data_IF_598066547956
#
_entry.id   IF_598066547956
#
_cell.length_a   1.000
_cell.length_b   1.000
_cell.length_c   1.000
_cell.angle_alpha   90.00
_cell.angle_beta   90.00
_cell.angle_gamma   90.00
#
_symmetry.space_group_name_H-M   'P 1'
#
loop_
_entity.id
_entity.type
_entity.pdbx_description
1 polymer ?
#
# COMPACT_ATOMS: atom_id res chain seq x y z
N UNK A 1 2.61 -31.30 6.37
CA UNK A 1 1.93 -30.18 7.16
C UNK A 1 1.45 -29.23 6.21
N UNK A 2 2.21 -28.54 5.93
CA UNK A 2 2.09 -27.06 5.18
C UNK A 2 0.72 -27.43 3.82
N UNK A 3 0.86 -28.40 3.36
CA UNK A 3 0.17 -28.67 2.03
C UNK A 3 -1.38 -29.17 2.56
N UNK A 4 -1.33 -30.02 3.71
CA UNK A 4 -2.75 -30.36 3.96
C UNK A 4 -3.19 -29.32 4.62
N UNK A 5 -2.45 -27.99 5.29
CA UNK A 5 -3.07 -26.71 5.53
C UNK A 5 -3.83 -26.19 4.38
N UNK A 6 -3.11 -26.17 3.19
CA UNK A 6 -3.41 -25.27 2.07
C UNK A 6 -4.51 -25.95 1.54
N UNK A 7 -4.57 -27.26 1.04
CA UNK A 7 -5.88 -28.12 0.88
C UNK A 7 -7.39 -27.76 1.66
N UNK A 8 -6.73 -27.83 2.97
CA UNK A 8 -8.30 -27.71 3.97
C UNK A 8 -8.74 -26.38 3.71
N UNK A 9 -7.70 -25.21 3.85
CA UNK A 9 -8.03 -23.72 3.72
C UNK A 9 -8.76 -23.26 2.25
N UNK A 10 -8.31 -24.07 1.31
CA UNK A 10 -8.72 -23.68 -0.01
C UNK A 10 -10.17 -24.04 0.18
N UNK A 11 -10.67 -24.31 0.69
CA UNK A 11 -12.33 -24.97 0.73
C UNK A 11 -12.68 -23.66 1.65
N UNK A 12 -11.98 -22.95 2.12
CA UNK A 12 -13.16 -21.81 2.61
C UNK A 12 -12.14 -20.19 1.89
N UNK A 13 -12.16 -20.65 0.69
CA UNK A 13 -11.62 -19.69 -0.05
C UNK A 13 -10.39 -18.82 0.43
N UNK A 14 -9.43 -19.72 1.42
CA UNK A 14 -8.29 -19.32 1.89
C UNK A 14 -7.11 -19.45 1.07
N UNK A 15 -5.72 -19.23 1.17
CA UNK A 15 -4.38 -19.34 1.07
C UNK A 15 -3.35 -19.51 1.63
N UNK A 16 -2.34 -20.34 1.76
CA UNK A 16 -1.19 -20.01 2.46
C UNK A 16 -0.47 -19.60 1.11
N UNK A 17 0.58 -18.78 1.70
CA UNK A 17 1.86 -17.97 0.82
C UNK A 17 2.92 -18.15 1.72
N UNK A 18 3.82 -18.36 1.10
CA UNK A 18 5.22 -18.38 1.97
C UNK A 18 5.79 -16.65 1.60
N UNK A 19 6.44 -16.28 2.32
CA UNK A 19 6.52 -14.80 2.62
C UNK A 19 8.27 -15.14 3.08
N UNK A 20 8.86 -13.88 2.39
CA UNK A 20 10.04 -13.41 3.55
C UNK A 20 9.94 -12.95 4.60
N UNK A 21 10.55 -13.43 5.45
CA UNK A 21 10.94 -12.61 6.88
C UNK A 21 11.53 -11.38 6.73
N UNK A 22 12.91 -11.24 6.21
CA UNK A 22 13.24 -9.47 6.17
C UNK A 22 12.51 -8.88 5.31
N UNK A 23 12.75 -7.54 5.12
CA UNK A 23 12.25 -6.98 4.31
C UNK A 23 12.54 -6.88 2.81
N UNK A 24 12.03 -7.05 1.32
CA UNK A 24 12.47 -7.22 0.02
C UNK A 24 13.44 -6.02 -0.31
N UNK A 25 13.51 -5.00 0.40
CA UNK A 25 14.61 -4.09 -0.19
C UNK A 25 16.10 -4.38 0.04
N UNK A 26 16.09 -5.33 1.10
CA UNK A 26 17.10 -5.67 1.87
C UNK A 26 17.75 -6.77 1.13
N UNK A 27 16.24 -7.74 0.16
CA UNK A 27 16.91 -8.98 -0.16
C UNK A 27 18.18 -9.70 -0.67
N UNK A 28 19.25 -8.44 -1.17
CA UNK A 28 20.70 -8.30 -2.02
C UNK A 28 21.41 -9.11 -0.72
N UNK A 29 21.24 -8.57 0.66
CA UNK A 29 22.05 -8.80 1.69
C UNK A 29 22.18 -10.42 1.98
N UNK A 30 20.84 -11.32 1.29
CA UNK A 30 21.09 -12.59 1.68
C UNK A 30 20.90 -13.12 0.52
N UNK A 31 20.67 -12.74 -0.50
CA UNK A 31 20.65 -13.28 -1.91
C UNK A 31 21.18 -12.55 -2.98
N UNK A 32 22.05 -12.47 -3.11
CA UNK A 32 22.71 -11.53 -4.30
C UNK A 32 22.53 -11.56 -5.87
N UNK A 33 21.81 -12.30 -6.17
CA UNK A 33 20.81 -12.60 -7.71
C UNK A 33 20.03 -12.42 -7.39
N UNK A 34 19.63 -11.88 -6.46
CA UNK A 34 17.96 -11.02 -6.42
C UNK A 34 18.16 -9.72 -6.25
N UNK A 35 16.93 -9.05 -6.29
CA UNK A 35 16.68 -7.61 -6.58
C UNK A 35 15.68 -6.84 -6.46
N UNK A 36 14.91 -6.24 -5.91
CA UNK A 36 13.50 -5.51 -6.54
C UNK A 36 13.59 -4.76 -7.79
N UNK A 37 12.58 -4.87 -8.51
CA UNK A 37 12.36 -4.14 -9.58
C UNK A 37 11.57 -2.80 -8.86
N UNK A 38 12.37 -1.76 -9.50
CA UNK A 38 11.68 -0.49 -9.10
C UNK A 38 10.87 0.00 -9.95
N UNK A 39 9.62 0.53 -9.31
CA UNK A 39 8.34 0.72 -10.38
C UNK A 39 8.21 2.32 -9.71
N UNK A 40 8.37 3.13 -10.83
CA UNK A 40 8.57 4.97 -10.44
C UNK A 40 6.84 5.41 -11.12
N UNK A 41 5.97 5.92 -10.06
CA UNK A 41 5.12 6.88 -10.79
C UNK A 41 5.53 8.00 -11.82
N UNK A 42 4.88 7.95 -13.26
CA UNK A 42 5.16 9.14 -14.27
C UNK A 42 4.54 10.54 -13.01
N UNK A 43 3.32 10.24 -12.71
CA UNK A 43 2.40 11.38 -11.74
C UNK A 43 2.90 11.08 -10.11
N UNK A 44 3.26 11.97 -9.29
CA UNK A 44 3.11 11.70 -7.97
C UNK A 44 1.61 11.78 -7.46
N UNK A 45 1.75 11.36 -6.22
CA UNK A 45 0.38 11.33 -5.55
C UNK A 45 0.11 12.66 -5.37
N UNK A 46 -1.10 12.94 -5.56
CA UNK A 46 -1.60 14.28 -5.02
C UNK A 46 -1.68 14.80 -3.49
N UNK A 47 -1.42 15.94 -3.05
CA UNK A 47 -1.49 16.07 -1.73
C UNK A 47 -2.75 16.73 -1.68
N UNK A 48 -3.95 16.34 -0.76
CA UNK A 48 -4.83 16.76 -0.81
C UNK A 48 -5.41 17.28 0.99
N UNK A 49 -5.30 18.70 1.27
CA UNK A 49 -5.58 19.04 2.40
C UNK A 49 -6.86 18.41 3.58
N UNK A 50 -6.64 18.13 4.77
CA UNK A 50 -7.50 17.44 5.86
C UNK A 50 -7.87 15.63 5.52
N UNK A 51 -7.07 15.27 4.20
CA UNK A 51 -7.07 14.27 4.43
C UNK A 51 -7.89 13.20 5.19
N UNK A 52 -7.12 13.26 6.39
CA UNK A 52 -7.86 12.71 7.33
C UNK A 52 -8.72 12.46 7.77
N UNK A 53 -9.15 13.42 7.48
CA UNK A 53 -10.93 13.76 8.35
C UNK A 53 -11.77 13.38 6.33
N UNK A 54 -11.07 13.23 5.69
CA UNK A 54 -11.98 12.86 4.51
C UNK A 54 -12.05 11.48 4.48
N UNK A 55 -11.20 10.87 5.00
CA UNK A 55 -11.12 9.15 5.15
C UNK A 55 -11.79 8.52 6.31
N UNK A 56 -12.31 7.51 6.13
CA UNK A 56 -13.09 6.32 7.62
C UNK A 56 -11.70 6.30 8.34
N UNK A 57 -12.12 6.55 9.91
CA UNK A 57 -11.03 6.43 11.36
C UNK A 57 -10.35 5.33 10.73
N UNK A 58 -9.36 4.98 11.48
CA UNK A 58 -7.96 3.88 11.46
C UNK A 58 -7.71 3.44 9.95
N UNK A 59 -8.22 4.22 8.88
CA UNK A 59 -7.09 4.39 7.57
C UNK A 59 -6.18 5.10 7.86
N UNK A 60 -4.47 4.38 7.09
CA UNK A 60 -3.57 4.71 6.81
C UNK A 60 -3.86 6.11 6.03
N UNK A 61 -2.98 7.24 6.47
CA UNK A 61 -2.74 8.23 5.66
C UNK A 61 -1.94 8.85 4.88
N UNK A 62 -0.79 8.25 5.23
CA UNK A 62 0.44 7.94 4.36
C UNK A 62 0.35 7.22 3.42
N UNK A 63 1.06 7.48 2.07
CA UNK A 63 0.91 7.13 1.31
C UNK A 63 -0.70 6.38 0.57
N UNK A 64 -0.99 7.24 0.84
CA UNK A 64 -2.47 6.91 0.54
C UNK A 64 -3.25 5.99 -0.45
N UNK A 65 -2.93 7.05 -1.75
CA UNK A 65 -2.99 6.92 -2.94
C UNK A 65 -2.64 5.86 -3.48
N UNK A 66 -0.86 5.67 -3.29
CA UNK A 66 0.10 4.53 -3.65
C UNK A 66 -0.86 3.14 -3.03
N UNK A 67 -1.14 3.31 -1.87
CA UNK A 67 -2.10 1.70 -1.52
C UNK A 67 -3.11 1.66 -1.75
N UNK A 68 -3.82 2.72 -2.56
CA UNK A 68 -5.05 2.58 -3.06
C UNK A 68 -4.36 1.97 -4.30
N UNK A 69 -3.59 2.38 -5.01
CA UNK A 69 -3.39 1.93 -6.61
C UNK A 69 -2.84 0.13 -6.08
N UNK A 70 -2.58 -0.53 -5.09
CA UNK A 70 -1.90 -1.64 -5.01
C UNK A 70 -2.90 -2.04 -5.06
N UNK A 71 -4.47 -2.29 -4.31
CA UNK A 71 -5.65 -2.44 -3.99
C UNK A 71 -6.27 -2.75 -5.29
N UNK A 72 -6.18 -1.78 -6.12
CA UNK A 72 -6.70 -1.86 -7.52
C UNK A 72 -6.31 -3.07 -8.32
N UNK A 73 -5.03 -3.45 -8.18
CA UNK A 73 -4.28 -4.22 -8.88
C UNK A 73 -4.46 -5.49 -8.09
N UNK A 74 -4.77 -5.92 -6.64
CA UNK A 74 -5.69 -6.67 -6.14
C UNK A 74 -3.92 -7.31 -5.38
N UNK A 75 -3.05 -5.99 -5.07
CA UNK A 75 -2.47 -6.64 -3.60
C UNK A 75 -3.23 -6.47 -2.16
N UNK A 76 -3.07 -6.73 -1.25
CA UNK A 76 -2.82 -6.91 0.08
C UNK A 76 -2.41 -6.77 0.62
N UNK A 77 -2.27 -5.86 2.42
CA UNK A 77 -1.53 -5.54 3.27
C UNK A 77 -0.84 -6.58 3.26
N UNK A 78 0.24 -7.05 3.87
CA UNK A 78 1.24 -8.12 4.64
C UNK A 78 1.41 -7.69 6.03
N UNK A 79 2.76 -6.74 5.64
CA UNK A 79 3.40 -5.61 6.61
C UNK A 79 3.09 -4.36 6.93
N UNK A 80 3.19 -3.72 7.83
CA UNK A 80 3.01 -2.18 7.75
C UNK A 80 4.15 -1.89 8.44
N UNK A 81 4.54 -0.91 7.78
CA UNK A 81 5.91 0.10 8.21
C UNK A 81 5.51 0.36 9.94
N UNK A 82 6.78 -0.08 10.61
CA UNK A 82 7.13 0.45 11.84
C UNK A 82 6.57 1.81 11.88
N UNK A 83 6.76 2.70 11.04
CA UNK A 83 6.50 4.69 11.30
C UNK A 83 5.06 4.59 11.25
N UNK A 84 4.54 3.70 10.46
CA UNK A 84 2.56 4.00 10.68
C UNK A 84 2.30 3.41 11.89
N UNK A 85 2.79 3.23 13.25
CA UNK A 85 2.15 2.93 14.15
C UNK A 85 2.12 3.99 15.47
N UNK A 86 1.50 4.35 16.04
CA UNK A 86 1.40 5.26 17.00
C UNK A 86 3.02 4.93 18.08
N UNK A 87 3.70 5.80 18.28
CA UNK A 87 4.93 5.75 19.77
C UNK A 87 4.90 5.35 21.10
N UNK A 88 3.12 5.02 21.08
CA UNK A 88 2.73 4.10 22.11
C UNK A 88 2.22 3.30 21.99
N UNK A 89 2.55 2.15 20.56
CA UNK A 89 2.38 0.94 20.15
C UNK A 89 3.92 0.25 19.65
N UNK A 90 4.23 -0.46 20.80
CA UNK A 90 5.51 -1.52 20.32
C UNK A 90 5.01 -2.62 19.53
N UNK A 91 5.24 -2.71 18.49
CA UNK A 91 4.96 -4.01 17.50
C UNK A 91 6.38 -5.17 17.52
N UNK A 92 6.51 -6.16 18.12
CA UNK A 92 6.93 -7.49 18.28
C UNK A 92 6.76 -8.40 17.52
N UNK A 93 7.70 -8.60 16.79
CA UNK A 93 7.38 -10.25 16.07
C UNK A 93 8.19 -11.17 16.31
N UNK A 94 7.72 -12.41 16.84
CA UNK A 94 8.98 -13.41 17.53
C UNK A 94 9.60 -14.31 16.28
N UNK A 95 9.95 -13.90 15.17
CA UNK A 95 10.45 -14.67 14.12
C UNK A 95 11.24 -13.57 13.11
N UNK A 96 11.04 -12.25 13.53
CA UNK A 96 12.10 -11.21 13.16
C UNK A 96 12.82 -10.24 13.82
N UNK A 97 13.84 -9.88 13.64
CA UNK A 97 14.24 -8.71 15.21
C UNK A 97 14.33 -7.26 14.71
N UNK A 98 13.97 -6.80 13.51
CA UNK A 98 14.08 -5.26 13.07
C UNK A 98 12.72 -4.86 12.31
N UNK A 99 11.85 -3.79 12.36
CA UNK A 99 10.97 -3.46 12.22
C UNK A 99 11.49 -3.37 9.89
N UNK A 100 10.02 -2.87 9.63
CA UNK A 100 9.85 -2.75 8.24
C UNK A 100 10.27 -1.35 8.19
N UNK A 101 11.10 -0.84 7.25
CA UNK A 101 11.15 0.74 6.74
C UNK A 101 9.68 0.90 5.88
N UNK A 102 9.57 -0.34 4.75
CA UNK A 102 8.19 0.09 3.89
C UNK A 102 7.25 -0.82 4.40
N UNK A 103 6.04 -0.63 3.54
CA UNK A 103 4.79 -1.17 4.09
C UNK A 103 4.91 -2.46 2.67
N UNK A 104 4.70 -3.38 3.12
CA UNK A 104 4.50 -4.47 2.58
C UNK A 104 3.97 -4.85 1.92
N UNK A 105 3.35 -5.32 0.75
CA UNK A 105 2.20 -5.89 -0.01
C UNK A 105 2.14 -7.22 -0.56
N UNK A 106 1.41 -8.23 -0.21
CA UNK A 106 1.38 -9.31 -1.37
C UNK A 106 0.53 -9.56 -2.28
N UNK A 107 0.37 -9.61 -3.51
CA UNK A 107 -0.27 -9.32 -4.40
C UNK A 107 -0.80 -10.79 -4.31
N UNK A 108 -2.52 -11.11 -4.44
CA UNK A 108 -4.03 -12.19 -3.74
C UNK A 108 -3.25 -13.26 -4.72
N UNK A 109 -2.51 -13.41 -5.76
CA UNK A 109 -1.87 -15.01 -6.28
C UNK A 109 -1.00 -15.37 -5.98
N UNK A 110 -0.02 -14.80 -4.86
CA UNK A 110 1.28 -15.05 -3.95
C UNK A 110 2.61 -14.98 -4.64
N UNK A 111 2.16 -14.55 -5.64
CA UNK A 111 3.63 -14.58 -6.91
C UNK A 111 4.54 -13.76 -6.87
N UNK A 112 3.60 -12.05 -6.09
CA UNK A 112 4.70 -11.13 -5.88
C UNK A 112 4.39 -10.16 -4.93
N UNK A 113 4.90 -9.29 -4.14
CA UNK A 113 5.30 -8.62 -2.50
C UNK A 113 5.89 -7.14 -3.74
N UNK A 114 5.25 -6.15 -2.79
CA UNK A 114 5.45 -5.37 -3.55
C UNK A 114 5.34 -4.08 -1.84
N UNK A 115 6.91 -3.12 -1.96
CA UNK A 115 6.85 -2.32 -0.88
C UNK A 115 6.90 -0.79 -1.16
N UNK A 116 6.39 0.00 -0.74
CA UNK A 116 5.72 1.72 -1.06
C UNK A 116 6.63 2.36 -0.71
N UNK A 117 7.46 3.04 -1.30
CA UNK A 117 8.59 3.69 -1.40
C UNK A 117 8.01 5.28 -0.82
N UNK A 118 6.81 5.21 -2.06
CA UNK A 118 5.94 6.83 -1.87
C UNK A 118 6.80 7.54 -2.65
N UNK A 119 5.30 8.68 -2.65
CA UNK A 119 5.59 9.72 -3.63
C UNK A 119 6.51 9.29 -5.38
N UNK A 120 7.28 9.52 -6.27
CA UNK A 120 7.79 9.00 -7.41
C UNK A 120 8.17 8.40 -7.63
N UNK A 121 9.10 7.94 -6.58
CA UNK A 121 9.69 6.74 -6.26
C UNK A 121 8.77 5.37 -6.37
N UNK A 122 7.88 5.53 -6.18
CA UNK A 122 6.58 4.61 -5.98
C UNK A 122 6.80 3.39 -5.26
N UNK A 123 6.91 2.46 -6.24
CA UNK A 123 7.15 1.12 -5.34
C UNK A 123 8.77 0.05 -5.74
N UNK A 124 8.76 -0.40 -4.61
CA UNK A 124 10.04 -1.82 -4.97
C UNK A 124 8.87 -3.37 -4.87
N UNK A 125 9.28 -4.10 -6.18
CA UNK A 125 8.39 -4.89 -6.56
C UNK A 125 9.52 -6.06 -6.29
N UNK A 126 9.01 -7.74 -6.00
CA UNK A 126 10.01 -8.46 -6.07
C UNK A 126 8.92 -9.60 -6.37
N UNK A 127 9.40 -11.04 -7.35
CA UNK A 127 8.78 -11.68 -7.34
C UNK A 127 8.93 -12.83 -6.40
N UNK A 128 7.78 -13.05 -5.80
CA UNK A 128 8.18 -14.61 -5.13
C UNK A 128 8.52 -15.54 -5.39
N UNK A 129 9.84 -15.83 -5.15
CA UNK A 129 10.17 -17.06 -6.00
C UNK A 129 10.48 -18.43 -4.61
N UNK A 130 9.99 -18.05 -3.15
CA UNK A 130 9.68 -18.93 -2.51
C UNK A 130 8.17 -19.27 -2.36
N UNK A 131 7.14 -19.28 -3.46
CA UNK A 131 6.57 -19.73 -3.67
C UNK A 131 6.75 -21.17 -4.91
N UNK A 132 7.69 -21.53 -4.64
CA UNK A 132 7.56 -22.78 -5.28
C UNK A 132 5.83 -23.72 -4.96
N UNK A 133 5.65 -24.10 -5.77
CA UNK A 133 4.57 -25.53 -5.63
C UNK A 133 5.27 -26.22 -5.16
N UNK A 134 4.30 -26.93 -3.95
CA UNK A 134 4.78 -28.09 -3.75
C UNK A 134 5.04 -29.00 -5.21
N UNK A 135 5.68 -29.20 -5.40
CA UNK A 135 5.74 -30.03 -6.76
C UNK A 135 7.22 -30.00 -7.17
N UNK A 136 8.25 -30.92 -6.21
CA UNK A 136 8.20 -32.03 -7.00
C UNK A 136 8.10 -33.18 -8.11
N UNK A 137 6.64 -32.53 -8.13
CA UNK A 137 5.48 -33.35 -8.86
C UNK A 137 5.22 -32.71 -10.49
N UNK A 138 5.30 -31.26 -10.36
CA UNK A 138 5.65 -30.65 -12.03
C UNK A 138 6.61 -30.22 -11.85
N UNK A 139 7.34 -30.42 -12.89
CA UNK A 139 8.90 -30.36 -13.56
C UNK A 139 8.73 -29.16 -13.68
N UNK A 140 10.20 -28.58 -14.29
CA UNK A 140 10.60 -27.38 -15.05
C UNK A 140 9.43 -26.01 -15.72
N UNK A 141 8.36 -26.66 -16.02
CA UNK A 141 7.09 -26.03 -16.96
C UNK A 141 6.61 -25.79 -15.97
N UNK A 142 6.04 -26.38 -14.66
CA UNK A 142 5.44 -25.25 -13.97
C UNK A 142 6.04 -24.13 -12.98
N UNK A 143 7.21 -24.29 -13.06
CA UNK A 143 8.21 -22.86 -12.75
C UNK A 143 8.00 -21.69 -13.59
N UNK A 144 8.67 -22.46 -14.76
CA UNK A 144 7.80 -21.14 -16.06
C UNK A 144 6.98 -20.14 -15.87
N UNK A 145 5.86 -21.17 -16.02
CA UNK A 145 4.07 -20.56 -16.02
C UNK A 145 4.15 -19.58 -15.14
N UNK A 146 4.69 -19.63 -13.50
CA UNK A 146 4.06 -18.79 -12.54
C UNK A 146 5.38 -17.44 -12.69
N UNK A 147 6.43 -17.92 -13.79
CA UNK A 147 7.41 -16.89 -13.14
C UNK A 147 7.26 -15.79 -14.60
N UNK A 148 6.38 -15.92 -15.73
CA UNK A 148 5.60 -15.77 -16.68
C UNK A 148 4.38 -14.81 -16.21
N UNK A 149 3.64 -15.87 -15.27
CA UNK A 149 2.76 -14.60 -14.54
C UNK A 149 2.65 -13.57 -13.94
N UNK A 150 4.32 -13.82 -12.62
CA UNK A 150 4.90 -12.72 -11.84
C UNK A 150 5.28 -11.48 -12.88
N UNK A 151 5.44 -11.90 -13.93
CA UNK A 151 6.07 -10.97 -14.78
C UNK A 151 4.75 -10.06 -15.12
N UNK A 152 3.89 -10.56 -15.87
CA UNK A 152 3.06 -9.97 -16.31
C UNK A 152 2.12 -9.06 -15.11
N UNK A 153 1.94 -9.46 -13.87
CA UNK A 153 1.58 -9.00 -12.79
C UNK A 153 3.16 -7.57 -12.71
N UNK A 154 4.09 -7.83 -12.81
CA UNK A 154 4.85 -6.57 -12.44
C UNK A 154 4.66 -5.51 -13.78
N UNK A 155 4.57 -5.97 -15.61
CA UNK A 155 4.06 -5.51 -16.36
C UNK A 155 3.18 -4.47 -16.05
N UNK A 156 1.84 -5.17 -15.67
CA UNK A 156 0.41 -4.58 -15.94
C UNK A 156 0.57 -3.38 -15.00
N UNK A 157 1.49 -3.45 -14.05
CA UNK A 157 1.28 -2.15 -12.61
C UNK A 157 2.35 -1.71 -13.40
N UNK A 158 3.63 -1.51 -13.73
CA UNK A 158 4.71 -0.95 -14.37
C UNK A 158 3.81 0.05 -15.27
N UNK A 159 3.66 -0.41 -16.63
CA UNK A 159 2.74 0.20 -17.39
C UNK A 159 1.84 0.95 -16.93
N UNK A 160 0.87 0.92 -15.94
CA UNK A 160 -0.05 1.90 -15.86
C UNK A 160 0.57 2.89 -14.28
N UNK A 161 1.93 2.68 -14.12
CA UNK A 161 2.58 3.52 -13.28
C UNK A 161 3.03 4.77 -14.12
N UNK A 162 3.74 3.78 -15.31
CA UNK A 162 3.79 4.41 -16.24
C UNK A 162 3.39 5.55 -17.20
N UNK A 163 1.87 5.71 -17.03
CA UNK A 163 1.27 6.55 -17.84
C UNK A 163 0.42 7.50 -16.93
N UNK A 164 0.97 8.63 -16.91
CA UNK A 164 0.43 9.99 -16.46
C UNK A 164 -0.68 10.21 -16.70
N UNK A 165 -1.66 9.87 -18.01
CA UNK A 165 -3.03 10.35 -18.14
C UNK A 165 -3.71 9.33 -17.16
N UNK A 166 -3.37 7.51 -17.48
CA UNK A 166 -4.43 6.79 -16.54
C UNK A 166 -4.17 7.66 -14.95
N UNK A 167 -3.11 7.75 -14.31
CA UNK A 167 -2.63 7.97 -12.67
C UNK A 167 -3.60 8.87 -12.34
N UNK A 168 -3.69 10.01 -13.46
CA UNK A 168 -4.33 11.39 -13.37
C UNK A 168 -5.69 10.90 -12.84
N UNK A 169 -6.42 10.22 -13.68
CA UNK A 169 -7.65 9.68 -14.27
C UNK A 169 -8.26 8.80 -12.18
N UNK A 170 -7.18 7.85 -12.24
CA UNK A 170 -7.11 7.34 -11.46
C UNK A 170 -7.30 8.08 -9.91
N UNK A 171 -6.66 9.21 -9.60
CA UNK A 171 -6.41 9.85 -8.68
C UNK A 171 -8.09 10.49 -8.34
N UNK A 172 -8.28 11.13 -9.99
CA UNK A 172 -9.27 11.77 -9.40
C UNK A 172 -10.35 10.70 -9.23
N UNK A 173 -10.63 9.84 -9.34
CA UNK A 173 -11.76 9.15 -8.96
C UNK A 173 -11.41 8.58 -7.55
N UNK A 174 -10.38 8.41 -7.14
CA UNK A 174 -10.27 8.16 -5.66
C UNK A 174 -10.26 9.31 -4.67
N UNK A 175 -10.39 10.57 -4.89
CA UNK A 175 -10.67 11.62 -4.73
C UNK A 175 -11.93 11.83 -5.00
N UNK A 176 -12.74 11.97 -5.84
CA UNK A 176 -14.15 11.67 -5.74
C UNK A 176 -15.27 11.13 -4.80
N UNK A 177 -14.15 9.56 -4.06
CA UNK A 177 -15.03 8.62 -3.25
C UNK A 177 -14.55 9.63 -1.79
N UNK A 178 -13.59 9.92 -1.69
CA UNK A 178 -13.47 10.96 0.03
C UNK A 178 -14.70 11.71 0.16
N UNK A 179 -14.55 11.58 1.74
CA UNK A 179 -15.93 12.41 2.37
C UNK A 179 -15.46 13.64 1.77
N UNK A 180 -16.72 14.40 2.28
CA UNK A 180 -16.96 15.82 1.68
C UNK A 180 -15.59 16.42 2.97
N UNK A 181 -15.44 17.53 2.17
CA UNK A 181 -14.61 18.43 3.05
C UNK A 181 -15.24 18.95 4.75
N UNK A 182 -14.77 19.38 5.51
CA UNK A 182 -15.16 19.75 7.02
C UNK A 182 -15.89 20.62 6.40
N UNK A 183 -17.00 20.99 7.07
CA UNK A 183 -17.89 22.14 6.86
C UNK A 183 -16.92 23.07 7.71
N UNK A 184 -16.33 24.60 6.72
CA UNK A 184 -16.21 25.43 7.64
C UNK A 184 -16.65 26.30 8.53
N UNK A 185 -16.63 25.93 9.62
CA UNK A 185 -17.62 26.45 10.61
C UNK A 185 -16.76 27.94 10.42
N UNK A 186 -17.39 28.72 9.59
CA UNK A 186 -17.00 30.10 9.73
C UNK A 186 -17.77 31.00 10.74
N UNK A 187 -16.54 31.38 11.96
CA UNK A 187 -16.93 31.63 13.30
C UNK A 187 -17.87 32.67 12.95
N UNK A 188 -18.50 32.87 14.02
CA UNK A 188 -19.96 33.92 13.57
C UNK A 188 -19.59 35.47 13.83
N UNK A 189 -19.77 35.93 12.54
CA UNK A 189 -18.75 37.34 12.38
C UNK A 189 -19.24 38.00 13.75
N UNK A 190 -18.30 38.20 14.38
CA UNK A 190 -17.56 39.03 15.79
C UNK A 190 -19.22 40.10 15.93
N UNK A 191 -19.84 39.56 16.51
CA UNK A 191 -20.77 40.58 17.17
C UNK A 191 -19.91 42.12 17.39
N UNK A 192 -20.71 43.05 16.07
CA UNK A 192 -20.16 44.66 16.70
C UNK A 192 -20.81 44.65 18.21
N UNK A 193 -19.88 45.28 19.03
CA UNK A 193 -20.15 45.88 20.11
C UNK A 193 -21.36 46.52 19.27
N UNK A 194 -22.16 46.82 19.82
CA UNK A 194 -23.41 47.59 19.97
C UNK A 194 -23.00 48.86 20.63
N UNK A 195 -22.94 50.25 19.70
CA UNK A 195 -22.46 51.45 20.17
C UNK A 195 -22.79 52.16 21.72
N UNK A 196 -22.12 52.11 22.23
CA UNK A 196 -22.35 52.66 24.01
C UNK A 196 -23.55 53.77 23.78
N UNK A 197 -24.62 53.91 24.72
CA UNK A 197 -24.91 54.95 24.40
C UNK A 197 -24.79 56.30 25.18
N UNK A 198 -23.42 56.63 25.41
CA UNK A 198 -22.67 57.42 25.69
C UNK A 198 -22.09 58.12 24.22
N UNK A 199 -22.26 57.25 23.07
CA UNK A 199 -21.54 57.97 22.17
C UNK A 199 -22.49 58.75 20.96
N UNK A 200 -24.71 58.75 21.66
CA UNK A 200 -25.37 59.06 20.91
C UNK A 200 -25.68 60.58 21.47
N UNK A 201 -24.85 61.14 22.37
CA UNK A 201 -25.03 62.65 22.76
C UNK A 201 -24.27 63.58 23.26
N UNK A 202 -22.95 63.42 21.85
CA UNK A 202 -22.01 64.45 21.28
C UNK A 202 -22.59 64.79 20.44
#
# INVERSE_FOLDING_TARGET
>A
MIISWNHALKRYGLKIVEAYVDQIVDINRTNVFQSCFPIELALAPPCIPDLAKRVPEGTQIEQYFECALLKHFGYILDISAGSNYPDSVDVFYSYRRSHFTYSQYVHKSGLAFCQVAGGNEGFRWLTNRLLAPGNYALGSQGKSKHHTRADEIRRQLAAFCADETKLKEFYDDVVGKLLPPPAVVVPPASAQPSPSIQDLFD
#
